data_IF_329262416024
#
_entry.id   IF_329262416024
#
_cell.length_a   1.000
_cell.length_b   1.000
_cell.length_c   1.000
_cell.angle_alpha   90.00
_cell.angle_beta   90.00
_cell.angle_gamma   90.00
#
_symmetry.space_group_name_H-M   'P 1'
#
loop_
_entity.id
_entity.type
_entity.pdbx_description
1 polymer ?
#
# COMPACT_ATOMS: atom_id res chain seq x y z
N UNK A 1 -6.40 -18.55 -12.91
CA UNK A 1 -5.89 -17.18 -13.93
C UNK A 1 -6.26 -15.82 -12.55
N UNK A 2 -5.83 -16.01 -11.19
CA UNK A 2 -6.87 -15.45 -10.04
C UNK A 2 -6.03 -13.83 -9.24
N UNK A 3 -5.62 -13.47 -10.24
CA UNK A 3 -4.82 -12.33 -9.89
C UNK A 3 -6.14 -10.77 -10.67
N UNK A 4 -5.98 -9.72 -9.82
CA UNK A 4 -6.75 -8.71 -9.96
C UNK A 4 -6.08 -7.57 -9.68
N UNK A 5 -5.17 -6.74 -10.80
CA UNK A 5 -4.63 -6.01 -10.51
C UNK A 5 -5.45 -4.41 -10.29
N UNK A 6 -5.04 -3.41 -9.01
CA UNK A 6 -5.82 -2.02 -8.75
C UNK A 6 -4.85 -0.82 -8.89
N UNK A 7 -5.32 -0.33 -9.33
CA UNK A 7 -4.92 1.42 -9.59
C UNK A 7 -5.67 2.53 -9.16
N UNK A 8 -4.65 3.13 -8.48
CA UNK A 8 -5.62 4.32 -7.83
C UNK A 8 -4.81 5.40 -7.42
N UNK A 9 -5.12 5.75 -6.65
CA UNK A 9 -4.29 7.22 -5.95
C UNK A 9 -4.14 7.22 -4.37
N UNK A 10 -3.33 7.33 -3.67
CA UNK A 10 -3.29 8.12 -2.21
C UNK A 10 -3.48 9.37 -2.27
N UNK A 11 -4.20 9.87 -1.55
CA UNK A 11 -3.83 11.64 -0.76
C UNK A 11 -3.47 11.68 0.45
N UNK A 12 -2.40 12.62 1.18
CA UNK A 12 -1.93 12.10 1.92
C UNK A 12 -1.46 13.86 2.40
N UNK A 13 -0.97 14.29 3.50
CA UNK A 13 -0.14 14.98 4.27
C UNK A 13 0.21 14.75 5.40
N UNK A 14 1.42 15.60 5.68
CA UNK A 14 2.29 15.77 6.87
C UNK A 14 1.93 16.90 7.61
N UNK A 15 1.84 17.01 8.72
CA UNK A 15 1.53 18.34 9.67
C UNK A 15 1.90 19.54 8.78
N UNK A 16 2.95 19.74 8.34
CA UNK A 16 3.56 21.08 7.95
C UNK A 16 3.79 21.40 6.52
N UNK A 17 2.94 20.41 6.02
CA UNK A 17 2.91 20.13 4.29
C UNK A 17 2.21 20.22 3.46
N UNK A 18 1.56 21.05 2.57
CA UNK A 18 0.32 20.86 1.76
C UNK A 18 0.29 19.51 1.30
N UNK A 19 -0.70 19.55 0.74
CA UNK A 19 -1.38 17.91 0.74
C UNK A 19 -1.21 17.34 -0.93
N UNK A 20 -0.33 16.21 -0.26
CA UNK A 20 0.21 15.30 -1.68
C UNK A 20 -0.77 14.43 -2.33
N UNK A 21 -0.36 13.86 -3.80
CA UNK A 21 -0.34 12.67 -3.99
C UNK A 21 0.74 11.59 -4.21
N UNK A 22 0.00 10.07 -4.16
CA UNK A 22 0.98 9.23 -4.50
C UNK A 22 0.32 8.19 -5.37
N UNK A 23 0.97 7.49 -6.45
CA UNK A 23 0.11 6.50 -7.38
C UNK A 23 0.13 5.49 -6.28
N UNK A 24 -0.91 4.98 -6.77
CA UNK A 24 -1.28 2.84 -6.07
C UNK A 24 -1.65 1.98 -6.82
N UNK A 25 -0.82 1.35 -6.77
CA UNK A 25 -0.73 -0.07 -7.41
C UNK A 25 -0.67 -0.94 -6.61
N UNK A 26 -1.94 -2.23 -6.03
CA UNK A 26 -2.13 -3.26 -6.06
C UNK A 26 -2.44 -4.74 -6.64
N UNK A 27 -1.89 -5.98 -6.17
CA UNK A 27 -2.31 -7.50 -6.70
C UNK A 27 -2.83 -8.00 -6.07
N UNK A 28 -4.15 -8.14 -6.18
CA UNK A 28 -4.73 -8.99 -5.33
C UNK A 28 -4.42 -10.33 -5.74
N UNK A 29 -4.36 -11.26 -5.15
CA UNK A 29 -4.03 -13.20 -5.34
C UNK A 29 -5.22 -13.87 -4.82
N UNK A 30 -6.15 -14.36 -5.76
CA UNK A 30 -7.13 -15.09 -5.34
C UNK A 30 -6.51 -16.76 -4.81
N UNK A 31 -5.86 -17.14 -5.37
CA UNK A 31 -4.93 -18.16 -4.65
C UNK A 31 -5.00 -18.68 -3.13
N UNK A 32 -3.91 -17.28 -2.88
CA UNK A 32 -3.70 -17.22 -1.20
C UNK A 32 -4.50 -16.07 -0.45
N UNK A 33 -5.33 -15.58 -1.01
CA UNK A 33 -5.81 -15.06 -0.48
C UNK A 33 -5.49 -13.40 0.39
N UNK A 34 -4.50 -12.82 -0.60
CA UNK A 34 -3.39 -12.15 -0.52
C UNK A 34 -3.63 -10.86 -1.21
N UNK A 35 -2.96 -10.03 -0.72
CA UNK A 35 -2.81 -8.19 -1.32
C UNK A 35 -1.24 -7.68 -1.35
N UNK A 36 -0.64 -7.90 -2.12
CA UNK A 36 0.40 -6.66 -1.94
C UNK A 36 0.06 -5.43 -2.68
N UNK A 37 0.68 -4.16 -2.09
CA UNK A 37 0.36 -3.06 -2.37
C UNK A 37 1.96 -2.01 -2.89
N UNK A 38 1.90 -1.52 -3.83
CA UNK A 38 3.22 -0.54 -3.66
C UNK A 38 2.16 0.84 -3.85
N UNK A 39 2.79 1.90 -3.44
CA UNK A 39 2.21 3.45 -3.22
C UNK A 39 3.53 4.00 -3.97
N UNK A 40 3.72 5.21 -4.47
CA UNK A 40 5.11 5.77 -5.55
C UNK A 40 4.54 7.05 -5.29
N UNK A 41 4.73 8.08 -4.56
CA UNK A 41 4.96 9.34 -3.90
C UNK A 41 6.47 9.77 -4.15
N UNK A 42 5.92 11.48 -4.47
CA UNK A 42 7.45 12.40 -4.60
C UNK A 42 7.26 13.13 -3.13
N UNK A 43 8.83 12.79 -2.76
CA UNK A 43 8.87 13.87 -1.77
C UNK A 43 9.81 14.72 -1.60
N UNK A 44 10.25 15.78 -1.13
CA UNK A 44 11.22 16.84 -0.93
C UNK A 44 12.59 16.27 -1.43
N UNK A 45 12.98 15.09 -0.60
CA UNK A 45 13.85 14.54 -1.29
C UNK A 45 14.40 13.35 -1.63
N UNK A 46 13.34 13.36 -2.96
CA UNK A 46 13.14 12.42 -3.77
C UNK A 46 12.20 11.49 -3.87
N UNK A 47 11.82 10.05 -4.33
CA UNK A 47 11.23 9.32 -4.39
C UNK A 47 10.67 8.61 -3.15
N UNK A 48 9.72 8.39 -2.49
CA UNK A 48 8.73 7.38 -1.78
C UNK A 48 8.04 6.61 -2.10
N UNK A 49 8.65 5.82 -1.84
CA UNK A 49 7.98 4.23 -2.17
C UNK A 49 7.49 3.24 -0.30
N UNK A 50 6.16 3.06 -0.19
CA UNK A 50 5.58 2.02 0.35
C UNK A 50 4.79 1.39 -0.08
N UNK A 51 5.18 -0.28 0.55
CA UNK A 51 5.02 -1.61 0.74
C UNK A 51 4.13 -1.90 1.50
N UNK A 52 3.20 -2.53 1.14
CA UNK A 52 2.50 -3.05 2.13
C UNK A 52 2.43 -4.54 3.06
N UNK A 53 2.93 -4.54 3.84
CA UNK A 53 3.49 -5.97 4.49
C UNK A 53 2.86 -6.06 5.59
N UNK A 54 3.44 -7.40 6.51
CA UNK A 54 2.57 -8.45 7.51
C UNK A 54 3.64 -6.92 8.58
N UNK A 55 3.10 -7.51 9.71
CA UNK A 55 4.16 -6.92 10.83
C UNK A 55 5.11 -7.79 10.80
N UNK A 56 6.27 -7.28 11.61
CA UNK A 56 8.00 -8.12 11.44
C UNK A 56 8.88 -6.79 11.90
N UNK A 57 10.60 -7.20 12.34
CA UNK A 57 11.21 -6.40 12.10
C UNK A 57 12.33 -6.12 11.16
N UNK A 58 11.87 -6.94 10.33
CA UNK A 58 13.59 -6.57 8.85
C UNK A 58 12.15 -6.76 8.09
N UNK A 59 11.72 -5.81 7.33
CA UNK A 59 11.61 -6.02 5.79
C UNK A 59 12.39 -5.61 4.80
N UNK A 60 12.63 -6.12 3.66
CA UNK A 60 13.47 -6.11 2.48
C UNK A 60 12.56 -5.82 1.31
N UNK A 61 12.87 -5.13 -0.19
CA UNK A 61 12.32 -5.43 -1.23
C UNK A 61 12.70 -6.12 -1.79
N UNK A 62 11.88 -7.19 -2.06
CA UNK A 62 11.24 -8.26 -3.36
C UNK A 62 11.13 -9.48 -1.99
N UNK A 63 11.10 -9.20 -0.35
CA UNK A 63 10.64 -9.83 0.48
C UNK A 63 8.63 -10.31 0.13
N UNK A 64 9.31 -11.72 0.26
CA UNK A 64 7.76 -12.49 0.34
C UNK A 64 6.56 -11.76 1.63
N UNK A 65 7.32 -11.00 2.52
CA UNK A 65 6.46 -10.51 3.64
C UNK A 65 5.63 -9.79 3.27
N UNK A 66 5.91 -8.78 1.94
CA UNK A 66 5.24 -7.80 1.25
C UNK A 66 3.86 -7.80 0.19
N UNK A 67 3.17 -9.02 1.47
CA UNK A 67 2.33 -8.85 1.45
C UNK A 67 0.87 -9.36 2.72
N UNK A 68 -0.10 -9.04 2.47
CA UNK A 68 -0.82 -9.30 3.56
C UNK A 68 -2.08 -10.07 3.39
N UNK A 69 -2.57 -10.92 4.39
CA UNK A 69 -4.23 -11.97 4.23
C UNK A 69 -5.05 -10.49 3.94
N UNK A 70 -5.75 -11.23 3.04
CA UNK A 70 -7.13 -10.73 2.84
C UNK A 70 -8.42 -11.58 3.63
N UNK A 71 -9.10 -10.96 4.91
CA UNK A 71 -9.59 -11.40 5.05
C UNK A 71 -11.09 -11.63 4.42
N UNK A 72 -12.04 -12.94 5.07
CA UNK A 72 -13.29 -13.26 4.27
C UNK A 72 -14.08 -12.15 3.87
N UNK A 73 -14.18 -11.41 4.70
CA UNK A 73 -15.41 -10.20 4.51
C UNK A 73 -15.01 -9.47 3.35
N UNK A 74 -13.35 -8.65 2.91
CA UNK A 74 -12.60 -8.26 1.87
C UNK A 74 -12.02 -6.82 3.24
N UNK A 75 -12.09 -7.39 4.40
CA UNK A 75 -11.02 -6.21 5.00
C UNK A 75 -9.26 -6.67 5.04
N UNK A 76 -8.64 -5.74 4.71
CA UNK A 76 -7.11 -5.81 4.75
C UNK A 76 -6.38 -4.79 5.82
N UNK A 77 -5.67 -5.42 6.00
CA UNK A 77 -4.60 -4.41 7.33
C UNK A 77 -2.89 -5.12 7.57
N UNK A 78 -2.22 -3.99 7.57
CA UNK A 78 -0.61 -4.00 7.79
C UNK A 78 0.00 -2.93 7.50
N UNK A 79 1.11 -3.11 7.93
CA UNK A 79 2.33 -1.88 8.12
C UNK A 79 2.84 -1.50 6.58
N UNK A 80 3.22 -0.11 6.64
CA UNK A 80 3.72 0.41 5.58
C UNK A 80 5.26 0.45 5.75
N UNK A 81 5.80 -0.20 4.83
CA UNK A 81 7.46 -0.09 5.07
C UNK A 81 7.84 0.73 3.48
N UNK A 82 8.23 1.86 4.30
CA UNK A 82 9.20 2.65 3.57
C UNK A 82 10.11 2.55 2.75
N UNK A 83 10.52 2.92 1.47
CA UNK A 83 11.81 2.80 0.86
C UNK A 83 12.09 4.54 0.38
N UNK A 84 13.52 5.24 0.71
CA UNK A 84 13.29 6.48 0.55
C UNK A 84 14.76 5.99 0.01
N UNK A 85 15.40 5.13 -0.17
CA UNK A 85 16.63 5.15 -0.84
C UNK A 85 17.27 4.32 -2.04
N UNK A 86 15.85 4.08 -2.59
CA UNK A 86 16.03 3.98 -4.21
C UNK A 86 16.76 2.20 -4.68
N UNK A 87 17.57 1.93 -3.57
CA UNK A 87 18.46 0.60 -3.82
C UNK A 87 17.76 -0.70 -4.12
N UNK A 88 18.20 -1.17 -4.95
CA UNK A 88 17.59 -2.99 -5.06
C UNK A 88 17.15 -4.03 -3.40
N UNK A 89 18.44 -3.70 -2.69
CA UNK A 89 19.12 -4.15 -1.54
C UNK A 89 18.32 -3.18 -0.21
N UNK A 90 17.58 -2.35 -0.17
CA UNK A 90 16.96 -1.76 0.73
C UNK A 90 16.18 -1.79 1.69
N UNK A 91 16.72 -1.57 3.06
CA UNK A 91 16.13 -2.47 4.72
C UNK A 91 14.70 -0.88 4.41
N UNK A 92 13.70 -1.65 4.57
CA UNK A 92 12.76 -0.91 4.58
C UNK A 92 12.39 -0.32 5.88
N UNK A 93 12.21 0.38 6.28
CA UNK A 93 11.15 1.23 7.75
C UNK A 93 9.92 1.13 7.65
N UNK A 94 9.28 0.59 8.88
CA UNK A 94 8.28 0.68 9.12
C UNK A 94 7.41 2.28 8.90
N UNK A 95 6.92 2.74 8.02
CA UNK A 95 6.16 4.05 8.28
C UNK A 95 5.16 4.15 8.36
N UNK A 96 4.28 3.31 8.67
CA UNK A 96 2.96 3.88 8.99
C UNK A 96 2.10 2.38 8.97
N UNK A 97 0.75 2.72 9.20
CA UNK A 97 -0.27 1.24 8.94
C UNK A 97 -1.21 1.68 8.14
N UNK A 98 -2.14 0.64 7.15
CA UNK A 98 -2.74 0.81 6.01
C UNK A 98 -3.92 -0.38 6.85
N UNK A 99 -5.58 0.72 6.83
CA UNK A 99 -6.40 -0.26 7.45
C UNK A 99 -7.66 -0.17 5.93
N UNK A 100 -7.79 -0.98 5.65
CA UNK A 100 -9.13 -0.47 4.66
C UNK A 100 -9.62 -1.97 3.96
N UNK A 101 -10.17 -1.91 2.97
CA UNK A 101 -10.46 -3.53 2.07
C UNK A 101 -11.54 -3.28 0.55
N UNK A 102 -11.99 -3.87 -0.26
CA UNK A 102 -12.49 -4.07 -0.72
C UNK A 102 -14.18 -4.01 -0.71
N UNK A 103 -14.78 -3.38 -1.64
CA UNK A 103 -16.38 -2.68 -1.56
C UNK A 103 -16.27 -3.20 -3.14
N UNK A 104 -17.82 -2.96 -3.57
CA UNK A 104 -18.32 -4.00 -4.50
C UNK A 104 -18.75 -5.23 -4.86
N UNK A 105 -19.31 -5.55 -5.48
CA UNK A 105 -19.97 -6.42 -5.93
C UNK A 105 -19.34 -7.59 -6.00
N UNK A 106 -17.65 -7.02 -6.48
CA UNK A 106 -17.01 -8.01 -7.00
C UNK A 106 -15.67 -7.58 -7.18
N UNK A 107 -15.98 -6.93 -5.56
CA UNK A 107 -14.16 -6.31 -5.02
C UNK A 107 -13.56 -5.30 -5.94
N UNK A 108 -14.58 -4.68 -6.64
CA UNK A 108 -14.08 -3.04 -7.78
C UNK A 108 -13.67 -2.45 -7.49
N UNK A 109 -13.38 -2.06 -6.23
CA UNK A 109 -13.04 -1.09 -5.35
C UNK A 109 -11.99 -1.27 -4.29
N UNK A 110 -11.04 -1.05 -4.56
CA UNK A 110 -9.86 -0.97 -3.04
C UNK A 110 -10.09 0.21 -2.21
N UNK A 111 -10.34 0.50 -0.97
CA UNK A 111 -10.14 1.74 -0.46
C UNK A 111 -9.81 1.53 1.16
N UNK A 112 -9.03 2.43 1.42
CA UNK A 112 -8.38 2.41 3.03
C UNK A 112 -8.25 3.36 3.71
N UNK A 113 -7.80 3.86 4.77
CA UNK A 113 -6.67 4.94 5.52
C UNK A 113 -5.60 4.20 5.48
N UNK A 114 -4.79 5.62 5.47
CA UNK A 114 -3.39 5.39 5.92
C UNK A 114 -2.68 6.17 6.84
N UNK A 115 -2.26 5.78 8.30
CA UNK A 115 -1.51 6.80 8.80
C UNK A 115 0.19 6.14 9.68
N UNK A 116 0.84 7.26 9.79
CA UNK A 116 2.03 7.20 10.88
C UNK A 116 1.75 7.79 11.90
N UNK A 117 2.11 7.63 13.29
CA UNK A 117 1.78 7.99 14.32
C UNK A 117 3.25 8.52 15.15
N UNK A 118 4.26 7.70 14.63
CA UNK A 118 5.65 7.46 15.25
C UNK A 118 6.33 8.74 14.05
N UNK A 119 7.40 9.06 14.73
CA UNK A 119 8.25 10.07 14.09
C UNK A 119 7.98 11.26 13.23
N UNK A 120 7.79 11.35 12.04
CA UNK A 120 7.12 12.47 10.67
C UNK A 120 5.67 12.06 10.61
N UNK A 121 5.38 12.52 11.67
CA UNK A 121 3.45 11.92 11.50
C UNK A 121 2.67 12.39 10.14
N UNK A 122 1.97 11.37 9.47
CA UNK A 122 1.25 11.83 8.53
C UNK A 122 -0.09 10.74 8.01
N UNK A 123 -1.03 11.20 7.72
CA UNK A 123 -2.30 10.81 7.61
C UNK A 123 -2.67 11.06 5.79
N UNK A 124 -3.61 9.72 5.30
CA UNK A 124 -4.20 9.61 3.88
C UNK A 124 -4.63 8.98 3.79
N UNK A 125 -5.31 8.92 2.63
CA UNK A 125 -6.74 7.83 2.04
C UNK A 125 -6.24 7.24 0.75
N UNK A 126 -6.87 6.12 0.56
CA UNK A 126 -6.45 5.25 -0.33
C UNK A 126 -7.64 5.29 -1.32
N UNK A 127 -7.53 5.22 -2.79
CA UNK A 127 -9.01 4.43 -3.51
C UNK A 127 -8.27 4.11 -4.47
N UNK A 128 -8.58 2.57 -5.26
CA UNK A 128 -8.11 2.33 -6.07
C UNK A 128 -9.02 1.41 -7.08
N UNK A 129 -9.22 1.08 -8.18
CA UNK A 129 -9.96 0.51 -8.65
C UNK A 129 -9.40 -0.76 -9.73
N UNK A 130 -10.20 -1.74 -10.05
CA UNK A 130 -9.53 -2.95 -10.39
C UNK A 130 -9.39 -2.24 -11.90
N UNK A 131 -8.35 -2.28 -12.42
CA UNK A 131 -7.89 -2.85 -13.88
C UNK A 131 -8.72 -3.78 -14.44
N UNK A 132 -9.13 -3.77 -15.41
CA UNK A 132 -9.80 -4.96 -16.69
C UNK A 132 -8.73 -5.61 -16.76
N UNK A 133 -8.85 -7.04 -16.79
CA UNK A 133 -7.71 -7.90 -17.23
C UNK A 133 -7.97 -7.63 -18.80
N UNK A 134 -7.17 -7.42 -19.39
CA UNK A 134 -7.15 -7.25 -20.96
C UNK A 134 -7.55 -8.83 -21.56
N UNK A 135 -8.51 -9.01 -21.99
CA UNK A 135 -8.89 -10.17 -22.55
C UNK A 135 -7.93 -10.70 -23.56
#
# INVERSE_FOLDING_TARGET
MDQVQYRGTMYYHYHDNQPQTADVLATYRGSDKTLAMKIDGSGDNGVRTWYLGGFGNTVRRGSSNLSVPVSDNGKVSGTLWLDNTGGRDARLKPDGHFDGGFYGTQGEVLTGKASNEGGEKWEGVIGATAAQAKP
#
